data_IF_130306933825
#
_entry.id   IF_130306933825
#
_cell.length_a   1.000
_cell.length_b   1.000
_cell.length_c   1.000
_cell.angle_alpha   90.00
_cell.angle_beta   90.00
_cell.angle_gamma   90.00
#
_symmetry.space_group_name_H-M   'P 1'
#
loop_
_entity.id
_entity.type
_entity.pdbx_description
1 polymer ?
#
# COMPACT_ATOMS: atom_id res chain seq x y z
N UNK A 1 -0.29 -5.16 17.67
CA UNK A 1 -0.80 -6.55 18.79
C UNK A 1 -0.49 -7.34 18.52
N UNK A 2 -0.57 -8.67 19.37
CA UNK A 2 -0.59 -10.11 18.76
C UNK A 2 -1.60 -10.50 17.90
N UNK A 3 -1.78 -11.65 17.59
CA UNK A 3 -3.10 -12.88 17.12
C UNK A 3 -3.27 -13.33 18.71
N UNK A 4 -2.88 -13.45 19.42
CA UNK A 4 -3.81 -13.82 21.04
C UNK A 4 -4.09 -12.61 20.96
N UNK A 5 -3.96 -11.12 21.12
CA UNK A 5 -4.05 -9.66 21.63
C UNK A 5 -5.26 -9.53 21.10
N UNK A 6 -5.34 -9.60 19.76
CA UNK A 6 -6.43 -9.37 18.97
C UNK A 6 -7.37 -10.58 19.00
N UNK A 7 -7.39 -11.48 19.25
CA UNK A 7 -8.26 -12.61 19.63
C UNK A 7 -9.30 -12.19 20.75
N UNK A 8 -8.33 -12.46 21.44
CA UNK A 8 -9.21 -11.45 23.42
C UNK A 8 -9.70 -10.29 23.32
N UNK A 9 -9.67 -9.33 22.06
CA UNK A 9 -10.03 -7.63 21.77
C UNK A 9 -11.32 -7.72 20.87
N UNK A 10 -11.43 -8.90 19.90
CA UNK A 10 -12.63 -9.68 18.86
C UNK A 10 -13.41 -10.75 19.67
N UNK A 11 -13.15 -11.52 20.88
CA UNK A 11 -13.68 -12.66 20.69
C UNK A 11 -13.29 -13.50 19.84
N UNK A 12 -12.62 -13.40 19.00
CA UNK A 12 -12.57 -14.72 17.77
C UNK A 12 -11.45 -15.25 17.90
N UNK A 13 -11.31 -16.64 17.86
CA UNK A 13 -10.59 -17.54 18.19
C UNK A 13 -8.91 -17.46 17.00
N UNK A 14 -8.00 -17.68 17.53
CA UNK A 14 -7.04 -17.11 16.28
C UNK A 14 -6.99 -18.08 15.00
N UNK A 15 -7.75 -19.12 14.83
CA UNK A 15 -7.84 -19.96 14.00
C UNK A 15 -9.24 -19.11 12.71
N UNK A 16 -9.83 -18.29 13.22
CA UNK A 16 -11.40 -17.98 12.76
C UNK A 16 -10.13 -16.71 12.16
N UNK A 17 -9.30 -16.07 12.96
CA UNK A 17 -8.50 -14.76 12.60
C UNK A 17 -7.61 -15.16 11.13
N UNK A 18 -6.87 -16.76 11.17
CA UNK A 18 -6.48 -16.99 10.39
C UNK A 18 -7.44 -17.48 8.76
N UNK A 19 -8.25 -18.06 9.13
CA UNK A 19 -9.34 -17.84 8.32
C UNK A 19 -9.90 -16.40 7.53
N UNK A 20 -10.20 -15.75 8.05
CA UNK A 20 -10.86 -14.49 7.21
C UNK A 20 -9.33 -13.73 6.70
N UNK A 21 -8.09 -14.06 7.12
CA UNK A 21 -7.20 -13.80 6.19
C UNK A 21 -6.78 -14.36 5.01
N UNK A 22 -7.01 -15.98 5.32
CA UNK A 22 -7.10 -16.67 3.75
C UNK A 22 -8.33 -16.29 2.81
N UNK A 23 -9.18 -16.40 3.30
CA UNK A 23 -10.66 -16.03 2.98
C UNK A 23 -10.43 -14.65 1.89
N UNK A 24 -9.01 -13.50 2.13
CA UNK A 24 -8.92 -12.59 1.98
C UNK A 24 -10.10 -11.05 2.57
N UNK A 25 -10.80 -11.67 3.40
CA UNK A 25 -11.35 -10.44 4.37
C UNK A 25 -11.14 -9.56 5.10
N UNK A 26 -9.79 -10.08 5.54
CA UNK A 26 -8.69 -9.21 6.77
C UNK A 26 -7.61 -9.31 6.01
N UNK A 27 -7.17 -8.34 6.19
CA UNK A 27 -5.56 -7.35 5.69
C UNK A 27 -4.66 -8.66 6.23
N UNK A 28 -3.62 -8.73 5.49
CA UNK A 28 -2.11 -9.47 5.85
C UNK A 28 -1.42 -8.59 6.88
N UNK A 29 -1.54 -9.09 8.37
CA UNK A 29 -0.89 -8.21 9.07
C UNK A 29 0.32 -8.22 8.94
N UNK A 30 1.21 -7.22 9.22
CA UNK A 30 2.22 -7.54 9.07
C UNK A 30 3.73 -7.93 10.29
N UNK A 31 4.17 -9.04 8.98
CA UNK A 31 5.30 -9.66 9.52
C UNK A 31 6.67 -9.09 10.05
N UNK A 32 6.89 -8.74 10.95
CA UNK A 32 7.60 -8.72 12.12
C UNK A 32 9.27 -9.47 12.17
N UNK A 33 9.05 -10.77 12.33
CA UNK A 33 10.23 -11.69 12.33
C UNK A 33 9.50 -12.97 11.67
N UNK A 34 10.16 -13.95 11.34
CA UNK A 34 9.92 -15.49 11.01
C UNK A 34 8.55 -16.37 11.28
N UNK A 35 8.40 -15.95 12.61
CA UNK A 35 7.59 -16.36 13.87
C UNK A 35 6.14 -15.32 14.04
N UNK A 36 6.58 -13.97 13.71
CA UNK A 36 5.51 -12.90 14.49
C UNK A 36 5.16 -11.86 13.33
N UNK A 37 3.79 -11.88 13.65
CA UNK A 37 2.38 -11.32 12.54
C UNK A 37 2.32 -10.07 13.46
N UNK A 38 2.52 -8.67 13.39
CA UNK A 38 1.79 -7.60 14.37
C UNK A 38 0.32 -7.16 13.45
N UNK A 39 -0.84 -7.07 14.27
CA UNK A 39 -2.21 -6.45 13.89
C UNK A 39 -2.29 -5.12 14.45
N UNK A 40 -2.79 -4.49 13.77
CA UNK A 40 -2.96 -3.56 14.57
C UNK A 40 -4.96 -3.01 15.24
N UNK A 41 -4.96 -2.01 15.31
CA UNK A 41 -6.79 -1.59 15.62
C UNK A 41 -7.70 -1.60 14.55
N UNK A 42 -7.18 -1.25 13.15
CA UNK A 42 -7.91 -1.30 11.98
C UNK A 42 -8.30 -2.85 11.81
N UNK A 43 -7.15 -3.92 12.05
CA UNK A 43 -7.73 -5.07 12.17
C UNK A 43 -9.07 -5.50 13.42
N UNK A 44 -8.80 -5.17 14.30
CA UNK A 44 -9.31 -5.29 15.47
C UNK A 44 -11.41 -4.64 14.76
N UNK A 45 -11.17 -3.43 14.62
CA UNK A 45 -12.56 -2.91 13.84
C UNK A 45 -12.95 -3.60 12.67
N UNK A 46 -12.57 -3.87 11.93
CA UNK A 46 -12.81 -4.93 10.78
C UNK A 46 -13.47 -6.22 10.89
N UNK A 47 -12.32 -7.24 12.04
CA UNK A 47 -12.99 -8.49 12.32
C UNK A 47 -14.50 -7.82 13.13
N UNK A 48 -14.79 -7.16 13.84
CA UNK A 48 -16.16 -6.81 14.62
C UNK A 48 -17.41 -6.23 13.26
N UNK A 49 -16.89 -5.51 12.09
CA UNK A 49 -17.45 -5.75 10.69
C UNK A 49 -17.99 -7.02 10.41
N UNK A 50 -17.15 -7.84 10.28
CA UNK A 50 -16.76 -9.01 9.44
C UNK A 50 -18.16 -9.84 10.80
N UNK A 51 -18.12 -9.56 11.53
CA UNK A 51 -18.67 -10.53 12.29
C UNK A 51 -20.53 -10.36 12.48
N UNK A 52 -20.53 -8.84 12.19
CA UNK A 52 -21.65 -8.15 11.72
C UNK A 52 -22.42 -8.79 10.81
N UNK A 53 -21.73 -8.94 9.99
CA UNK A 53 -22.23 -9.02 8.27
C UNK A 53 -22.70 -10.78 8.50
N UNK A 54 -21.14 -11.51 8.88
CA UNK A 54 -21.82 -12.97 8.95
C UNK A 54 -22.88 -13.52 10.01
N UNK A 55 -22.78 -12.61 11.25
CA UNK A 55 -23.20 -13.47 12.04
C UNK A 55 -24.44 -12.64 12.01
N UNK A 56 -25.26 -11.78 12.12
CA UNK A 56 -25.99 -10.88 12.09
C UNK A 56 -27.07 -11.06 10.75
N UNK A 57 -26.48 -10.49 9.46
CA UNK A 57 -26.52 -10.50 8.54
C UNK A 57 -26.48 -12.04 7.33
N UNK A 58 -26.12 -12.86 8.45
CA UNK A 58 -26.14 -13.87 7.29
C UNK A 58 -25.88 -14.11 6.05
N UNK A 59 -24.68 -13.11 5.95
CA UNK A 59 -24.00 -13.00 4.55
C UNK A 59 -23.25 -14.31 4.32
N UNK A 60 -23.11 -15.30 3.07
CA UNK A 60 -21.91 -15.42 3.00
C UNK A 60 -20.70 -15.02 2.60
N UNK A 61 -19.36 -15.32 3.25
CA UNK A 61 -18.11 -15.38 2.94
C UNK A 61 -17.77 -14.03 2.03
N UNK A 62 -18.37 -15.16 0.90
CA UNK A 62 -17.45 -14.72 -0.74
C UNK A 62 -18.69 -13.04 -0.79
N UNK A 63 -20.27 -12.88 -0.14
CA UNK A 63 -20.96 -11.50 -0.33
C UNK A 63 -20.20 -10.56 0.83
N UNK A 64 -20.00 -11.21 1.76
CA UNK A 64 -19.31 -10.18 2.91
C UNK A 64 -17.91 -9.46 2.35
N UNK A 65 -17.17 -10.20 1.28
CA UNK A 65 -15.99 -9.62 0.97
C UNK A 65 -16.15 -8.57 -0.11
N UNK A 66 -17.53 -9.05 -0.55
CA UNK A 66 -18.04 -7.48 -1.74
C UNK A 66 -18.23 -6.52 -0.99
N UNK A 67 -19.18 -6.16 -0.23
CA UNK A 67 -19.90 -5.46 0.71
C UNK A 67 -18.30 -4.85 1.29
N UNK A 68 -17.64 -5.31 2.26
CA UNK A 68 -16.72 -5.22 2.69
C UNK A 68 -15.38 -4.07 1.76
N UNK A 69 -15.33 -4.24 0.36
CA UNK A 69 -14.75 -3.49 -0.53
C UNK A 69 -15.14 -2.67 -0.99
N UNK A 70 -16.65 -2.30 -0.70
CA UNK A 70 -16.88 -1.05 -1.32
C UNK A 70 -17.09 -0.37 -0.06
N UNK A 71 -16.77 -0.62 0.95
CA UNK A 71 -16.59 0.27 2.04
C UNK A 71 -15.45 0.94 2.18
N UNK A 72 -14.53 -0.15 2.03
CA UNK A 72 -13.02 0.41 2.16
C UNK A 72 -12.90 1.55 1.00
N UNK A 73 -13.83 1.37 -0.42
CA UNK A 73 -13.39 2.33 -1.26
C UNK A 73 -13.79 3.89 -1.14
N UNK A 74 -15.23 3.42 -0.21
CA UNK A 74 -15.88 4.60 0.13
C UNK A 74 -15.38 5.44 1.53
N UNK A 75 -14.59 4.87 2.88
CA UNK A 75 -13.46 5.17 3.23
C UNK A 75 -12.07 5.78 2.60
N UNK A 76 -11.68 5.18 1.77
CA UNK A 76 -10.17 5.59 0.86
C UNK A 76 -11.21 6.93 0.43
N UNK A 77 -12.00 7.26 -0.80
CA UNK A 77 -12.58 8.30 -1.24
C UNK A 77 -13.08 9.47 -0.17
N UNK A 78 -13.39 8.78 0.73
CA UNK A 78 -14.00 10.14 1.84
C UNK A 78 -12.11 10.70 2.90
N UNK A 79 -11.18 10.04 2.54
CA UNK A 79 -10.04 9.96 3.40
C UNK A 79 -8.95 10.97 2.22
N UNK A 80 -8.95 10.66 1.00
CA UNK A 80 -8.68 11.72 -0.10
C UNK A 80 -9.29 13.04 -0.49
N UNK A 81 -10.74 13.35 -0.21
CA UNK A 81 -11.25 14.72 0.23
C UNK A 81 -10.87 15.25 1.36
N UNK A 82 -10.62 14.56 2.08
CA UNK A 82 -9.98 15.69 3.51
C UNK A 82 -8.15 16.08 3.32
N UNK A 83 -7.76 14.43 2.45
CA UNK A 83 -6.57 14.73 2.32
C UNK A 83 -6.19 16.18 1.66
N UNK A 84 -6.64 16.24 0.41
CA UNK A 84 -6.60 17.45 -0.67
C UNK A 84 -6.49 18.89 0.05
N UNK A 85 -7.00 18.51 1.31
CA UNK A 85 -7.52 20.54 2.01
C UNK A 85 -6.57 20.20 3.13
N UNK A 86 -5.63 19.31 3.22
CA UNK A 86 -4.47 19.49 3.82
C UNK A 86 -3.42 20.40 2.89
N UNK A 87 -3.52 21.81 3.18
CA UNK A 87 -2.66 22.59 2.63
C UNK A 87 -1.45 22.22 2.89
N UNK A 88 -0.10 21.79 2.29
CA UNK A 88 1.14 21.50 2.48
C UNK A 88 1.80 22.74 3.38
N UNK A 89 2.12 22.80 4.69
CA UNK A 89 3.04 23.86 5.35
C UNK A 89 4.10 24.15 4.50
N UNK A 90 4.08 25.51 4.01
CA UNK A 90 5.19 26.07 3.15
C UNK A 90 6.20 25.74 3.74
N UNK A 91 7.07 24.84 2.93
CA UNK A 91 8.41 24.23 3.49
C UNK A 91 9.17 25.83 3.85
N UNK A 92 9.66 25.68 4.91
CA UNK A 92 10.84 26.42 5.75
C UNK A 92 11.57 26.88 4.59
N UNK A 93 11.43 28.45 4.12
CA UNK A 93 12.51 28.01 3.03
C UNK A 93 14.08 28.20 3.73
N UNK A 94 14.83 27.21 3.00
CA UNK A 94 15.60 26.76 3.11
C UNK A 94 16.92 27.71 3.31
N UNK A 95 16.66 28.80 4.50
CA UNK A 95 17.62 30.08 4.42
C UNK A 95 19.42 29.12 3.60
N UNK A 96 19.28 29.84 2.20
CA UNK A 96 20.45 29.74 1.76
C UNK A 96 21.71 30.43 2.80
N UNK A 97 22.58 29.50 2.87
CA UNK A 97 23.40 29.40 3.55
C UNK A 97 24.62 30.44 2.79
N UNK A 98 24.63 32.14 2.90
CA UNK A 98 25.66 32.48 2.11
C UNK A 98 27.14 32.39 2.49
N UNK A 99 27.83 31.99 1.44
CA UNK A 99 29.01 31.54 1.80
C UNK A 99 29.86 32.87 2.15
N UNK A 100 30.53 32.65 3.66
CA UNK A 100 30.78 34.22 3.80
C UNK A 100 32.63 33.96 2.87
N UNK A 101 32.17 35.32 2.57
CA UNK A 101 33.14 35.74 2.17
C UNK A 101 35.08 35.92 2.82
N UNK A 102 35.74 34.53 2.16
CA UNK A 102 36.91 34.45 2.69
C UNK A 102 37.70 35.42 2.67
N UNK A 103 38.36 36.15 3.17
CA UNK A 103 39.26 36.88 3.10
C UNK A 103 40.56 36.08 2.51
N UNK A 104 40.65 36.55 1.32
CA UNK A 104 42.12 35.63 0.84
C UNK A 104 43.04 37.25 1.02
N UNK A 105 44.20 37.18 1.60
CA UNK A 105 45.38 37.64 1.67
C UNK A 105 46.80 38.03 -0.05
N UNK A 106 46.88 39.11 -0.05
CA UNK A 106 47.19 39.06 -1.90
C UNK A 106 47.08 40.49 -2.67
N UNK A 107 46.90 41.58 -1.52
CA UNK A 107 47.72 42.81 -2.52
C UNK A 107 49.34 42.28 -2.56
N UNK A 108 49.92 42.53 -3.73
CA UNK A 108 49.85 43.45 -4.92
C UNK A 108 50.83 43.04 -5.85
N UNK A 109 50.25 42.96 -7.44
CA UNK A 109 50.50 43.56 -8.49
C UNK A 109 50.02 43.49 -9.72
N UNK A 110 49.31 44.74 -10.43
CA UNK A 110 49.15 44.89 -11.38
C UNK A 110 50.31 44.67 -12.65
N UNK A 111 50.13 44.17 -13.35
CA UNK A 111 50.03 45.16 -14.59
C UNK A 111 49.47 44.73 -15.62
N UNK A 112 49.03 45.78 -16.73
CA UNK A 112 48.76 46.50 -17.82
C UNK A 112 47.50 45.68 -18.70
N UNK A 113 46.45 46.07 -19.06
CA UNK A 113 45.80 45.89 -20.70
C UNK A 113 46.75 45.49 -21.50
N UNK A 114 46.28 45.00 -22.60
CA UNK A 114 46.35 45.64 -24.15
C UNK A 114 44.52 45.30 -24.29
N UNK A 115 44.11 46.57 -25.39
CA UNK A 115 43.54 46.16 -25.45
C UNK A 115 42.83 44.88 -27.06
N UNK A 116 41.73 44.79 -27.10
CA UNK A 116 41.29 44.32 -28.58
C UNK A 116 40.66 42.51 -28.65
N UNK A 117 39.89 42.21 -28.05
CA UNK A 117 39.46 40.96 -29.16
C UNK A 117 37.53 41.10 -28.78
N UNK A 118 37.07 41.29 -29.72
CA UNK A 118 35.71 41.49 -29.87
C UNK A 118 35.48 39.78 -29.81
N UNK A 119 34.58 39.58 -28.20
CA UNK A 119 33.09 38.31 -28.48
C UNK A 119 32.77 38.14 -30.03
N UNK A 120 32.95 37.16 -30.85
CA UNK A 120 32.31 37.04 -31.30
C UNK A 120 32.26 35.42 -31.55
N UNK A 121 30.69 34.71 -31.38
CA UNK A 121 30.92 33.21 -31.07
C UNK A 121 29.63 32.54 -30.32
N UNK A 122 28.47 32.75 -30.53
CA UNK A 122 27.14 32.11 -30.21
C UNK A 122 27.14 30.91 -29.94
N UNK A 123 25.96 30.85 -28.94
CA UNK A 123 25.76 29.64 -28.24
C UNK A 123 25.36 28.39 -28.70
N UNK A 124 25.60 27.06 -28.44
CA UNK A 124 25.12 26.08 -28.99
C UNK A 124 24.41 25.08 -28.06
N UNK A 125 23.38 25.49 -28.93
CA UNK A 125 22.11 24.99 -28.70
C UNK A 125 22.45 23.01 -28.42
N UNK A 126 22.44 22.87 -26.90
CA UNK A 126 22.12 21.14 -26.44
C UNK A 126 21.13 21.16 -27.20
N UNK A 127 20.91 20.67 -27.74
CA UNK A 127 19.52 19.32 -28.51
C UNK A 127 19.07 18.75 -27.30
N UNK A 128 18.16 19.11 -26.16
CA UNK A 128 17.16 17.85 -25.61
C UNK A 128 16.83 16.70 -27.12
N UNK A 129 17.44 15.37 -26.55
CA UNK A 129 17.01 13.93 -27.08
C UNK A 129 16.00 13.59 -26.29
N UNK A 130 14.65 13.91 -26.32
CA UNK A 130 13.94 12.96 -25.78
C UNK A 130 13.86 11.76 -26.47
N UNK A 131 13.89 10.02 -25.42
CA UNK A 131 13.57 9.05 -25.70
C UNK A 131 12.55 8.53 -24.80
N UNK A 132 10.83 9.10 -25.74
CA UNK A 132 9.95 8.59 -25.46
C UNK A 132 10.44 7.41 -26.25
N UNK A 133 10.02 6.04 -25.73
CA UNK A 133 9.82 4.60 -26.51
C UNK A 133 8.46 4.11 -25.54
N UNK A 134 7.50 3.28 -26.41
CA UNK A 134 6.23 2.98 -26.29
C UNK A 134 6.02 1.94 -25.40
N UNK A 135 4.89 2.05 -24.57
CA UNK A 135 4.77 0.77 -23.51
C UNK A 135 3.76 -0.50 -24.68
N UNK A 136 3.96 -1.32 -24.43
CA UNK A 136 3.02 -2.53 -25.26
C UNK A 136 2.07 -2.60 -24.44
N UNK A 137 0.83 -2.95 -25.33
CA UNK A 137 -0.49 -3.45 -25.25
C UNK A 137 -1.17 -4.65 -24.52
N UNK A 138 -2.32 -4.31 -23.38
CA UNK A 138 -2.45 -5.62 -23.09
C UNK A 138 -2.20 -6.96 -23.66
N UNK A 139 -2.06 -8.14 -23.54
CA UNK A 139 -2.50 -9.61 -23.90
C UNK A 139 -3.69 -9.59 -23.15
N UNK A 140 -4.91 -9.87 -23.81
CA UNK A 140 -6.22 -10.46 -23.70
C UNK A 140 -5.79 -12.01 -23.68
N UNK A 141 -6.08 -13.00 -22.34
CA UNK A 141 -6.24 -14.08 -22.58
C UNK A 141 -7.43 -14.47 -21.82
N UNK A 142 -8.62 -14.33 -22.31
CA UNK A 142 -9.66 -15.44 -22.37
C UNK A 142 -9.43 -16.33 -22.06
N UNK A 143 -9.39 -17.26 -20.73
CA UNK A 143 -9.79 -18.98 -20.51
C UNK A 143 -10.18 -19.11 -19.49
N UNK A 144 -11.54 -19.15 -19.54
CA UNK A 144 -12.70 -20.45 -18.87
C UNK A 144 -12.99 -21.38 -20.20
N UNK A 145 -14.10 -22.50 -20.17
CA UNK A 145 -13.63 -22.98 -18.78
C UNK A 145 -13.32 -24.28 -19.15
N UNK A 146 -13.80 -25.28 -17.63
CA UNK A 146 -14.57 -26.81 -18.39
C UNK A 146 -14.55 -27.38 -16.37
N UNK A 147 -15.80 -27.32 -16.04
CA UNK A 147 -16.36 -28.07 -15.09
C UNK A 147 -15.95 -28.88 -14.55
N UNK A 148 -14.79 -30.10 -14.10
CA UNK A 148 -15.01 -31.19 -13.35
C UNK A 148 -15.63 -31.54 -12.58
N UNK A 149 -16.71 -31.60 -12.60
CA UNK A 149 -17.13 -32.84 -11.21
C UNK A 149 -16.70 -33.58 -10.44
N UNK A 150 -16.24 -33.36 -9.45
CA UNK A 150 -15.48 -34.64 -8.84
C UNK A 150 -16.64 -35.19 -7.34
N UNK A 151 -16.36 -36.39 -7.94
CA UNK A 151 -17.77 -37.52 -7.08
C UNK A 151 -17.94 -36.90 -5.39
N UNK A 152 -19.10 -36.90 -5.02
CA UNK A 152 -19.24 -37.37 -3.50
C UNK A 152 -18.64 -38.33 -3.04
N UNK A 153 -17.80 -38.33 -1.85
CA UNK A 153 -17.51 -39.45 -0.72
C UNK A 153 -18.58 -39.54 0.22
N UNK A 154 -19.42 -40.65 -0.11
CA UNK A 154 -20.67 -41.64 1.04
C UNK A 154 -20.39 -40.52 2.28
N UNK A 155 -21.76 -40.37 2.87
CA UNK A 155 -22.04 -40.52 4.07
C UNK A 155 -21.49 -41.71 4.64
N UNK A 156 -20.68 -41.36 5.72
CA UNK A 156 -20.40 -42.79 7.20
C UNK A 156 -21.85 -41.98 8.04
N UNK A 157 -22.41 -43.53 7.59
CA UNK A 157 -23.53 -44.04 9.42
C UNK A 157 -22.85 -43.97 10.19
N UNK A 158 -23.53 -43.33 11.78
CA UNK A 158 -23.55 -43.73 12.74
C UNK A 158 -23.25 -45.09 13.65
N UNK A 159 -22.33 -45.79 14.05
CA UNK A 159 -22.50 -46.71 14.71
C UNK A 159 -23.53 -46.44 15.62
N UNK A 160 -24.49 -47.76 16.01
CA UNK A 160 -24.90 -47.87 17.44
C UNK A 160 -24.19 -47.94 18.60
N UNK A 161 -24.59 -47.42 19.29
CA UNK A 161 -24.36 -47.49 20.77
C UNK A 161 -24.95 -49.14 21.10
N UNK A 162 -23.90 -49.34 22.18
CA UNK A 162 -24.69 -51.06 23.08
C UNK A 162 -24.29 -50.11 24.44
N UNK A 163 -25.15 -50.49 25.47
CA UNK A 163 -24.75 -50.46 26.96
C UNK A 163 -24.07 -51.43 27.42
N UNK A 164 -23.51 -51.62 28.17
CA UNK A 164 -22.70 -52.27 29.03
C UNK A 164 -22.13 -51.56 30.20
#
# INVERSE_FOLDING_TARGET
>A
MRITELAETTGVPPATVKYYVREGLLPAGTRVRDNRTDYDDEHARRIRLIRALIDVGRLPVARAREVLAVLDDDDRRVQDVFASRRTPSRPARRRRSRPRPTRSPGSTRSPRRPAGASWTGTPAVRRQRGRSTPSPAPGTRSRTPTSRAMPRPRACRPRPTSPG
#
